data_IF_466666653959
#
_entry.id   IF_466666653959
#
_cell.length_a   1.000
_cell.length_b   1.000
_cell.length_c   1.000
_cell.angle_alpha   90.00
_cell.angle_beta   90.00
_cell.angle_gamma   90.00
#
_symmetry.space_group_name_H-M   'P 1'
#
loop_
_entity.id
_entity.type
_entity.pdbx_description
1 polymer ?
#
# COMPACT_ATOMS: atom_id res chain seq x y z
N UNK A 1 8.20 35.19 -57.63
CA UNK A 1 7.98 35.10 -56.06
C UNK A 1 6.82 34.90 -55.39
N UNK A 2 5.30 35.34 -55.80
CA UNK A 2 3.77 35.57 -54.80
C UNK A 2 3.63 33.91 -55.05
N UNK A 3 3.83 33.43 -56.32
CA UNK A 3 3.44 31.81 -56.24
C UNK A 3 3.97 30.85 -55.82
N UNK A 4 5.20 31.08 -55.33
CA UNK A 4 5.88 30.23 -54.25
C UNK A 4 5.66 30.46 -52.30
N UNK A 5 5.30 31.78 -52.38
CA UNK A 5 5.05 32.02 -51.23
C UNK A 5 3.39 31.53 -50.75
N UNK A 6 2.46 31.52 -51.77
CA UNK A 6 1.53 31.09 -51.18
C UNK A 6 1.40 29.17 -50.79
N UNK A 7 2.16 28.69 -51.99
CA UNK A 7 2.72 27.15 -51.34
C UNK A 7 3.36 27.27 -50.73
N UNK A 8 4.37 28.04 -49.56
CA UNK A 8 5.38 27.79 -48.65
C UNK A 8 3.81 27.99 -47.07
N UNK A 9 2.34 28.69 -47.56
CA UNK A 9 1.95 29.10 -46.73
C UNK A 9 0.97 27.68 -46.51
N UNK A 10 0.48 27.29 -47.53
CA UNK A 10 -0.44 25.77 -47.70
C UNK A 10 0.40 24.76 -46.88
N UNK A 11 1.53 24.80 -47.35
CA UNK A 11 2.64 23.31 -46.70
C UNK A 11 2.97 23.53 -44.93
N UNK A 12 2.90 24.89 -44.45
CA UNK A 12 2.97 25.50 -43.14
C UNK A 12 2.19 25.24 -42.10
N UNK A 13 0.90 25.58 -43.39
CA UNK A 13 -0.61 24.93 -42.75
C UNK A 13 -1.31 23.51 -42.30
N UNK A 14 -0.45 22.70 -43.47
CA UNK A 14 -0.63 20.87 -43.51
C UNK A 14 0.26 20.66 -42.12
N UNK A 15 1.36 21.34 -41.69
CA UNK A 15 2.18 20.76 -40.22
C UNK A 15 1.51 21.07 -39.01
N UNK A 16 0.73 22.48 -39.50
CA UNK A 16 0.16 22.43 -37.73
C UNK A 16 -0.58 21.79 -37.75
N UNK A 17 -1.02 21.13 -38.53
CA UNK A 17 -2.55 20.36 -38.18
C UNK A 17 -2.43 19.27 -37.81
N UNK A 18 -1.13 18.61 -37.75
CA UNK A 18 -0.64 17.33 -37.09
C UNK A 18 -0.45 17.27 -36.06
N UNK A 19 -0.02 18.35 -35.44
CA UNK A 19 0.13 18.64 -33.51
C UNK A 19 -1.16 18.85 -33.01
N UNK A 20 -2.80 18.64 -33.34
CA UNK A 20 -3.78 18.89 -32.71
C UNK A 20 -4.24 17.33 -32.01
N UNK A 21 -3.81 16.44 -32.40
CA UNK A 21 -4.66 14.97 -32.52
C UNK A 21 -3.90 14.06 -31.41
N UNK A 22 -3.23 14.36 -30.01
CA UNK A 22 -3.03 13.92 -28.97
C UNK A 22 -4.22 13.69 -27.97
N UNK A 23 -5.30 13.45 -28.88
CA UNK A 23 -6.33 12.61 -27.91
C UNK A 23 -5.85 11.79 -26.86
N UNK A 24 -5.53 12.06 -25.48
CA UNK A 24 -5.23 11.28 -24.46
C UNK A 24 -7.19 10.21 -24.44
N UNK A 25 -6.54 8.62 -24.65
CA UNK A 25 -7.90 7.87 -25.00
C UNK A 25 -7.54 8.21 -23.57
N UNK A 26 -8.96 8.97 -23.04
CA UNK A 26 -9.37 8.71 -21.86
C UNK A 26 -10.18 7.33 -21.42
N UNK A 27 -9.50 6.14 -21.56
CA UNK A 27 -10.17 4.68 -20.82
C UNK A 27 -11.14 4.58 -19.83
N UNK A 28 -12.15 4.36 -21.05
CA UNK A 28 -13.67 4.34 -19.89
C UNK A 28 -13.65 3.97 -18.55
N UNK A 29 -13.76 4.26 -17.31
CA UNK A 29 -13.80 3.36 -16.24
C UNK A 29 -14.78 2.50 -16.19
N UNK A 30 -14.07 1.20 -15.47
CA UNK A 30 -15.36 0.41 -15.26
C UNK A 30 -16.07 0.52 -14.07
N UNK A 31 -16.61 -0.02 -13.48
CA UNK A 31 -16.83 0.05 -12.12
C UNK A 31 -16.84 -1.64 -11.81
N UNK A 32 -16.09 -2.07 -10.71
CA UNK A 32 -15.56 -2.99 -10.53
C UNK A 32 -16.06 -3.45 -9.12
N UNK A 33 -16.77 -4.21 -8.82
CA UNK A 33 -17.36 -5.14 -7.78
C UNK A 33 -17.13 -6.39 -6.68
N UNK A 34 -17.27 -7.01 -5.54
CA UNK A 34 -16.83 -8.09 -5.35
C UNK A 34 -16.72 -8.14 -4.02
N UNK A 35 -16.29 -9.33 -3.35
CA UNK A 35 -15.97 -9.79 -1.83
C UNK A 35 -14.92 -10.00 -1.28
N UNK A 36 -14.12 -9.55 -0.38
CA UNK A 36 -13.08 -10.25 0.27
C UNK A 36 -13.90 -11.43 1.16
N UNK A 37 -13.04 -12.30 1.11
CA UNK A 37 -13.35 -13.49 2.08
C UNK A 37 -11.66 -13.94 2.59
N UNK A 38 -12.00 -14.32 4.21
CA UNK A 38 -10.68 -14.63 4.61
C UNK A 38 -10.50 -16.57 4.02
N UNK A 39 -9.72 -17.60 5.20
CA UNK A 39 -9.46 -18.62 4.50
C UNK A 39 -10.61 -19.59 4.82
N UNK A 40 -11.14 -19.15 6.38
CA UNK A 40 -13.06 -19.61 6.56
C UNK A 40 -14.11 -19.22 5.73
N UNK A 41 -13.84 -18.72 4.73
CA UNK A 41 -15.04 -17.74 3.89
C UNK A 41 -15.25 -16.78 4.58
N UNK A 42 -15.29 -16.14 5.93
CA UNK A 42 -15.83 -15.67 6.40
C UNK A 42 -15.62 -14.33 6.11
N UNK A 43 -16.83 -12.98 5.40
CA UNK A 43 -16.58 -11.64 5.23
C UNK A 43 -15.71 -10.81 5.71
N UNK A 44 -14.29 -10.06 5.17
CA UNK A 44 -13.60 -9.31 5.80
C UNK A 44 -14.21 -7.91 5.75
N UNK A 45 -14.30 -7.53 6.85
CA UNK A 45 -14.59 -5.81 7.14
C UNK A 45 -13.20 -4.97 7.27
N UNK A 46 -13.67 -3.67 6.39
CA UNK A 46 -12.66 -2.68 6.51
C UNK A 46 -11.32 -3.29 5.63
N UNK A 47 -11.30 -4.43 5.12
CA UNK A 47 -10.55 -4.15 3.52
C UNK A 47 -10.31 -2.99 2.81
N UNK A 48 -8.83 -2.21 2.88
CA UNK A 48 -8.27 -1.66 1.96
C UNK A 48 -8.07 -2.16 0.93
N UNK A 49 -9.31 -1.44 -0.08
CA UNK A 49 -8.80 -1.78 -1.64
C UNK A 49 -8.13 -0.89 -2.26
N UNK A 50 -6.84 -0.31 -2.83
CA UNK A 50 -6.98 0.82 -3.49
C UNK A 50 -5.97 -0.11 -5.21
N UNK A 51 -5.60 1.12 -5.92
CA UNK A 51 -5.06 1.01 -7.04
C UNK A 51 -3.56 1.24 -6.90
N UNK A 52 -3.00 0.69 -7.65
CA UNK A 52 -1.40 0.18 -7.48
C UNK A 52 -1.50 1.99 -8.85
N UNK A 53 0.09 2.17 -7.62
CA UNK A 53 1.03 3.61 -8.46
C UNK A 53 -0.57 4.65 -8.51
N UNK A 54 -2.08 4.24 -8.19
CA UNK A 54 -2.69 5.67 -8.17
C UNK A 54 -2.89 6.40 -6.67
N UNK A 55 -2.18 7.23 -6.06
CA UNK A 55 -2.30 7.53 -4.55
C UNK A 55 -4.00 8.01 -4.47
N UNK A 56 -4.52 7.69 -3.61
CA UNK A 56 -5.81 8.13 -3.26
C UNK A 56 -7.26 7.88 -4.00
N UNK A 57 -6.93 6.55 -4.82
CA UNK A 57 -7.88 5.95 -5.52
C UNK A 57 -8.35 4.07 -5.16
N UNK A 58 -9.28 4.16 -3.96
CA UNK A 58 -9.46 3.39 -3.52
C UNK A 58 -10.78 2.94 -2.90
N UNK A 59 -10.84 2.16 -2.19
CA UNK A 59 -12.59 1.57 -1.53
C UNK A 59 -12.16 0.60 0.03
N UNK A 60 -13.40 0.54 0.56
CA UNK A 60 -13.00 -0.10 2.05
C UNK A 60 -14.08 -0.91 1.73
N UNK A 61 -13.70 -2.30 2.33
CA UNK A 61 -15.03 -3.16 2.19
C UNK A 61 -15.97 -3.16 3.43
N UNK A 62 -17.54 -3.37 3.23
CA UNK A 62 -18.52 -3.34 3.98
C UNK A 62 -18.44 -4.46 5.24
N UNK A 63 -19.75 -4.57 5.80
CA UNK A 63 -19.51 -5.42 6.85
C UNK A 63 -20.01 -6.74 6.19
N UNK A 64 -20.26 -6.93 4.98
CA UNK A 64 -20.89 -7.98 3.91
C UNK A 64 -19.32 -8.54 3.40
N UNK A 65 -18.17 -7.61 3.36
CA UNK A 65 -16.81 -7.81 2.70
C UNK A 65 -16.98 -6.92 1.66
N UNK A 66 -17.82 -6.71 0.97
CA UNK A 66 -18.16 -6.09 0.14
C UNK A 66 -17.26 -4.97 -0.85
N UNK A 67 -17.40 -4.74 -1.76
CA UNK A 67 -16.71 -3.42 -2.43
C UNK A 67 -17.13 -3.07 -3.60
N UNK A 68 -16.88 -1.63 -4.14
CA UNK A 68 -17.13 -1.05 -5.25
C UNK A 68 -16.21 -0.35 -5.35
N UNK A 69 -15.64 -0.26 -6.68
CA UNK A 69 -14.15 0.77 -7.49
C UNK A 69 -14.28 0.93 -8.38
N UNK A 70 -13.95 2.30 -9.34
CA UNK A 70 -14.13 2.14 -10.65
C UNK A 70 -12.29 2.79 -10.64
N UNK A 71 -12.52 1.89 -11.88
CA UNK A 71 -10.93 1.60 -12.20
C UNK A 71 -10.58 1.35 -14.01
N UNK A 72 -9.61 1.73 -14.18
CA UNK A 72 -9.42 1.69 -15.74
C UNK A 72 -8.90 0.16 -16.09
N UNK A 73 -9.43 -0.71 -17.03
CA UNK A 73 -8.86 -1.98 -17.12
C UNK A 73 -7.58 -2.41 -17.03
N UNK A 74 -7.21 -3.21 -16.90
CA UNK A 74 -5.48 -3.63 -16.98
C UNK A 74 -4.96 -3.07 -15.52
N UNK A 75 -5.56 -1.82 -15.08
CA UNK A 75 -4.91 -2.23 -13.24
C UNK A 75 -5.11 -2.98 -12.65
N UNK A 76 -4.14 -2.82 -11.53
CA UNK A 76 -3.76 -3.59 -10.57
C UNK A 76 -4.26 -3.25 -9.27
N UNK A 77 -5.46 -3.61 -8.39
CA UNK A 77 -6.51 -3.78 -7.27
C UNK A 77 -5.42 -4.18 -6.19
N UNK A 78 -4.65 -3.70 -5.29
CA UNK A 78 -4.49 -3.97 -4.09
C UNK A 78 -5.01 -4.18 -2.81
N UNK A 79 -4.63 -5.30 -2.42
CA UNK A 79 -6.03 -5.45 -1.13
C UNK A 79 -5.16 -5.55 -0.09
N UNK A 80 -5.03 -4.92 1.12
CA UNK A 80 -4.48 -4.83 2.39
C UNK A 80 -5.59 -4.90 3.51
N UNK A 81 -5.03 -5.56 4.53
CA UNK A 81 -5.97 -5.47 6.26
C UNK A 81 -4.52 -6.16 6.62
N UNK A 82 -4.87 -5.34 8.22
CA UNK A 82 -4.26 -5.61 9.05
C UNK A 82 -4.59 -7.48 9.91
N UNK A 83 -2.39 -8.21 9.65
CA UNK A 83 -2.76 -9.46 10.04
C UNK A 83 -3.22 -10.34 8.78
N UNK A 84 -3.39 -9.89 7.51
CA UNK A 84 -3.14 -10.71 6.44
C UNK A 84 -1.99 -10.23 5.07
N UNK A 85 -1.67 -11.02 4.62
CA UNK A 85 -1.22 -11.11 3.74
C UNK A 85 -1.46 -10.17 2.35
N UNK A 86 -0.69 -8.78 1.91
CA UNK A 86 -1.33 -8.48 0.54
C UNK A 86 -1.37 -9.08 -0.25
N UNK A 87 -2.93 -8.53 -0.92
CA UNK A 87 -2.27 -9.18 -2.49
C UNK A 87 -3.12 -8.43 -3.56
N UNK A 88 -2.58 -8.82 -4.83
CA UNK A 88 -2.12 -8.20 -5.77
C UNK A 88 -2.90 -8.70 -6.96
N UNK A 89 -4.32 -8.06 -7.71
CA UNK A 89 -4.89 -8.81 -8.81
C UNK A 89 -5.02 -7.78 -9.90
N UNK A 90 -5.08 -8.15 -11.25
CA UNK A 90 -4.81 -6.96 -12.13
C UNK A 90 -6.12 -7.67 -12.42
N UNK A 91 -7.05 -6.68 -12.39
CA UNK A 91 -8.16 -5.91 -13.45
C UNK A 91 -7.60 -6.11 -14.78
N UNK A 92 -8.77 -7.20 -15.20
CA UNK A 92 -9.82 -7.26 -16.86
C UNK A 92 -11.07 -6.95 -16.90
N UNK A 93 -11.79 -7.24 -18.08
CA UNK A 93 -12.58 -7.06 -18.29
C UNK A 93 -13.92 -7.33 -17.59
N UNK A 94 -13.62 -7.79 -16.65
CA UNK A 94 -14.04 -8.62 -15.50
C UNK A 94 -14.69 -7.81 -14.16
N UNK A 95 -15.94 -7.59 -14.22
CA UNK A 95 -16.90 -6.66 -13.29
C UNK A 95 -17.20 -6.98 -12.20
N UNK A 96 -16.63 -8.25 -11.77
CA UNK A 96 -16.86 -8.77 -10.08
C UNK A 96 -15.16 -9.36 -9.96
N UNK A 97 -14.87 -9.50 -9.00
CA UNK A 97 -13.73 -9.96 -7.88
C UNK A 97 -13.31 -10.64 -6.80
N UNK A 98 -13.65 -12.04 -6.37
CA UNK A 98 -13.84 -12.65 -5.35
C UNK A 98 -12.26 -12.91 -4.99
N UNK A 99 -11.86 -12.35 -3.24
CA UNK A 99 -10.81 -12.52 -3.74
C UNK A 99 -10.76 -13.27 -1.95
N UNK A 100 -9.42 -14.20 -1.45
CA UNK A 100 -9.43 -14.93 -0.47
C UNK A 100 -7.94 -14.24 -0.60
N UNK A 101 -8.21 -13.83 1.37
CA UNK A 101 -7.08 -13.24 1.57
C UNK A 101 -6.46 -14.23 2.94
N UNK A 102 -5.08 -14.38 2.80
CA UNK A 102 -4.42 -15.24 3.92
C UNK A 102 -3.66 -14.63 4.75
N UNK A 103 -3.94 -15.37 5.98
CA UNK A 103 -3.39 -14.53 7.12
C UNK A 103 -2.04 -14.48 7.34
N UNK A 104 -1.10 -13.29 7.48
CA UNK A 104 0.05 -13.40 7.68
C UNK A 104 0.91 -14.18 8.22
N UNK A 105 1.32 -15.01 8.15
CA UNK A 105 2.39 -15.64 8.94
C UNK A 105 3.01 -14.97 9.77
N UNK A 106 3.09 -15.26 11.26
CA UNK A 106 3.48 -13.87 12.05
C UNK A 106 5.30 -14.67 11.58
N UNK A 107 6.28 -13.91 10.87
CA UNK A 107 7.57 -13.68 11.40
C UNK A 107 7.71 -13.22 12.09
N UNK A 108 8.46 -13.69 13.06
CA UNK A 108 9.09 -13.24 13.95
C UNK A 108 9.78 -11.90 13.73
N UNK A 109 9.08 -11.11 14.52
CA UNK A 109 9.77 -9.67 14.54
C UNK A 109 11.27 -9.68 15.06
N UNK A 110 12.26 -9.71 13.94
CA UNK A 110 13.61 -10.25 14.53
C UNK A 110 13.80 -8.09 15.59
N UNK A 111 13.19 -8.25 17.04
CA UNK A 111 13.22 -6.98 17.80
C UNK A 111 15.08 -6.71 17.05
N UNK A 112 14.90 -5.53 17.21
CA UNK A 112 15.71 -4.49 16.43
C UNK A 112 15.92 -3.81 18.65
N UNK A 113 17.12 -4.48 18.97
CA UNK A 113 17.72 -3.38 20.02
C UNK A 113 17.87 -2.71 19.43
N UNK A 114 17.48 -1.55 19.69
CA UNK A 114 18.62 -0.19 19.58
C UNK A 114 19.37 -0.15 20.54
N UNK A 115 20.49 -0.41 20.50
CA UNK A 115 21.40 0.11 21.29
C UNK A 115 22.01 1.61 21.26
N UNK A 116 22.37 2.22 22.24
CA UNK A 116 22.14 3.84 21.55
C UNK A 116 23.36 3.90 21.21
N UNK A 117 24.36 3.08 20.42
CA UNK A 117 26.03 3.41 19.90
C UNK A 117 26.00 2.51 18.65
N UNK A 118 25.02 3.62 17.27
CA UNK A 118 25.59 3.17 16.57
C UNK A 118 24.99 1.42 16.19
N UNK A 119 23.91 1.37 14.79
CA UNK A 119 23.97 -0.10 14.26
C UNK A 119 24.90 -0.74 14.26
N UNK A 120 25.05 -2.00 15.41
CA UNK A 120 26.02 -3.25 15.02
C UNK A 120 24.96 -4.12 14.18
N UNK A 121 25.15 -4.35 13.25
CA UNK A 121 24.60 -6.16 12.76
C UNK A 121 25.41 -7.03 13.64
N UNK A 122 23.48 -7.81 14.08
CA UNK A 122 24.16 -8.23 15.35
C UNK A 122 24.46 -9.35 13.98
N UNK A 123 25.58 -10.56 14.10
CA UNK A 123 26.04 -11.83 13.70
C UNK A 123 25.45 -12.55 14.50
N UNK A 124 24.42 -14.22 13.74
CA UNK A 124 23.94 -14.84 14.49
C UNK A 124 25.40 -16.15 15.51
N UNK A 125 25.52 -15.91 16.58
CA UNK A 125 25.94 -16.82 17.25
C UNK A 125 25.25 -17.93 17.74
N UNK A 126 25.40 -19.21 17.05
CA UNK A 126 24.87 -20.23 17.53
C UNK A 126 25.45 -20.57 19.01
N UNK A 127 24.85 -20.79 20.02
CA UNK A 127 25.77 -21.02 21.02
C UNK A 127 24.48 -21.03 22.37
N UNK A 128 24.39 -21.67 23.19
CA UNK A 128 23.44 -21.46 24.34
C UNK A 128 23.98 -20.44 25.14
N UNK A 129 23.01 -19.36 25.05
CA UNK A 129 22.95 -18.47 26.54
C UNK A 129 21.55 -18.64 27.49
N UNK A 130 22.25 -19.00 28.92
CA UNK A 130 21.87 -19.16 29.99
C UNK A 130 21.12 -17.85 30.16
N UNK A 131 19.49 -17.40 30.18
CA UNK A 131 19.38 -16.27 30.92
C UNK A 131 19.54 -16.00 32.23
N UNK A 132 20.08 -15.30 32.73
CA UNK A 132 20.01 -14.92 34.38
C UNK A 132 19.36 -13.32 34.53
N UNK A 133 18.04 -13.85 34.87
CA UNK A 133 17.06 -12.82 35.33
C UNK A 133 17.88 -11.73 36.60
N UNK A 134 18.65 -10.74 36.21
CA UNK A 134 19.04 -9.89 37.52
C UNK A 134 17.90 -8.93 37.33
N UNK A 135 16.49 -8.98 38.25
CA UNK A 135 15.71 -8.45 38.64
C UNK A 135 16.55 -7.15 39.81
N UNK A 136 16.82 -6.13 39.64
CA UNK A 136 18.20 -4.83 40.09
C UNK A 136 17.00 -3.98 40.87
N UNK A 137 16.23 -4.26 41.65
CA UNK A 137 15.40 -3.22 42.63
C UNK A 137 16.40 -2.28 43.54
N UNK A 138 16.90 -1.44 42.76
CA UNK A 138 17.45 -0.18 43.26
C UNK A 138 16.11 0.63 44.28
N UNK A 139 16.15 0.27 45.38
CA UNK A 139 15.30 1.05 46.89
C UNK A 139 15.88 2.78 46.59
N UNK A 140 15.11 3.70 46.08
CA UNK A 140 15.35 4.65 46.41
C UNK A 140 14.80 5.26 47.77
N UNK A 141 15.90 5.20 48.34
CA UNK A 141 15.33 5.95 50.07
C UNK A 141 14.62 7.11 49.92
N UNK A 142 13.65 7.17 50.23
CA UNK A 142 12.72 8.76 50.66
C UNK A 142 13.77 9.29 52.04
N UNK A 143 14.10 10.76 50.88
CA UNK A 143 14.72 11.73 52.30
C UNK A 143 13.60 12.15 52.84
N UNK A 144 13.50 12.09 54.56
CA UNK A 144 12.86 12.82 55.28
C UNK A 144 13.36 13.91 55.97
N UNK A 145 12.66 14.83 55.03
CA UNK A 145 13.37 16.37 55.61
C UNK A 145 12.31 16.46 57.10
N UNK A 146 12.74 16.67 57.95
CA UNK A 146 12.71 17.28 59.45
C UNK A 146 12.50 18.72 59.34
N UNK A 147 11.44 18.87 59.57
CA UNK A 147 10.83 20.31 59.78
C UNK A 147 11.06 20.72 61.12
N UNK A 148 11.86 21.49 61.31
CA UNK A 148 12.57 22.17 62.51
C UNK A 148 11.04 23.86 62.78
N UNK A 149 10.29 23.59 63.80
CA UNK A 149 9.60 25.23 64.59
C UNK A 149 8.29 25.10 63.53
#
# INVERSE_FOLDING_TARGET
MKKYILSLFFLISCVLNTYAHTEKQQQEKIEISGIVLDQNKEPLVGVNVSVKDIPGLGAITDINGKFKIKVEPYQWLVFTFIGFDKQEILVKEQKSINVIMQEAKATAIDEVVITGTGAQKKITMTGAATTVDAVSYTHLRAHETDSYL
#
